data_IF_832630539651
#
_entry.id   IF_832630539651
#
_cell.length_a   1.000
_cell.length_b   1.000
_cell.length_c   1.000
_cell.angle_alpha   90.00
_cell.angle_beta   90.00
_cell.angle_gamma   90.00
#
_symmetry.space_group_name_H-M   'P 1'
#
loop_
_entity.id
_entity.type
_entity.pdbx_description
1 polymer ?
#
# COMPACT_ATOMS: atom_id res chain seq x y z
N UNK A 1 6.93 -28.45 17.29
CA UNK A 1 6.96 -27.87 16.22
C UNK A 1 7.63 -27.12 15.89
N UNK A 2 7.84 -27.39 14.48
CA UNK A 2 8.97 -26.47 13.44
C UNK A 2 7.95 -25.01 13.85
N UNK A 3 9.33 -24.26 14.03
CA UNK A 3 8.71 -22.55 14.13
C UNK A 3 9.24 -22.56 12.74
N UNK A 4 8.19 -22.67 11.98
CA UNK A 4 8.00 -21.71 10.73
C UNK A 4 8.16 -20.48 10.81
N UNK A 5 9.13 -19.90 10.35
CA UNK A 5 9.73 -18.49 10.38
C UNK A 5 8.77 -18.00 8.83
N UNK A 6 7.21 -17.91 9.65
CA UNK A 6 6.46 -16.94 8.35
C UNK A 6 7.41 -15.84 7.28
N UNK A 7 7.63 -16.01 6.45
CA UNK A 7 7.68 -14.76 6.14
C UNK A 7 6.88 -13.26 5.93
N UNK A 8 8.07 -12.37 6.91
CA UNK A 8 7.35 -11.27 7.78
C UNK A 8 7.60 -9.82 7.18
N UNK A 9 6.95 -9.21 7.05
CA UNK A 9 7.26 -7.59 6.37
C UNK A 9 7.54 -7.13 8.18
N UNK A 10 9.28 -6.80 8.41
CA UNK A 10 9.35 -6.29 9.66
C UNK A 10 9.80 -5.10 9.59
N UNK A 11 9.62 -4.16 10.61
CA UNK A 11 9.83 -2.70 10.78
C UNK A 11 11.06 -2.53 10.05
N UNK A 12 12.06 -2.79 9.86
CA UNK A 12 13.28 -2.63 9.61
C UNK A 12 13.14 -2.57 7.72
N UNK A 13 12.56 -3.59 7.26
CA UNK A 13 12.13 -3.49 5.72
C UNK A 13 11.04 -2.72 5.74
N UNK A 14 9.91 -2.16 6.54
CA UNK A 14 8.62 -1.38 6.03
C UNK A 14 9.64 -0.44 6.14
N UNK A 15 10.62 0.16 7.07
CA UNK A 15 11.54 1.78 6.83
C UNK A 15 11.86 1.64 5.30
N UNK A 16 12.71 1.18 4.84
CA UNK A 16 13.50 0.68 3.88
C UNK A 16 12.75 0.56 2.57
N UNK A 17 11.29 0.12 2.50
CA UNK A 17 10.46 0.25 1.60
C UNK A 17 9.95 1.94 1.59
N UNK A 18 9.34 2.33 2.84
CA UNK A 18 8.75 3.36 2.80
C UNK A 18 10.53 4.81 2.40
N UNK A 19 10.98 4.57 2.86
CA UNK A 19 12.47 5.91 2.53
C UNK A 19 12.91 5.28 0.90
N UNK A 20 12.72 4.62 0.49
CA UNK A 20 12.42 4.50 -0.96
C UNK A 20 12.19 4.98 -1.70
N UNK A 21 10.57 4.93 -1.37
CA UNK A 21 9.25 5.28 -2.12
C UNK A 21 9.36 6.98 -1.82
N UNK A 22 9.45 7.50 -0.23
CA UNK A 22 9.78 8.88 -0.28
C UNK A 22 11.29 9.81 -0.83
N UNK A 23 12.06 8.54 -1.01
CA UNK A 23 13.29 8.80 -1.92
C UNK A 23 13.20 9.38 -3.88
N UNK A 24 11.81 8.67 -4.06
CA UNK A 24 11.49 7.78 -5.94
C UNK A 24 10.61 9.69 -5.48
N UNK A 25 9.79 10.04 -4.76
CA UNK A 25 8.76 10.77 -5.11
C UNK A 25 9.60 12.54 -4.92
N UNK A 26 10.67 12.44 -4.04
CA UNK A 26 11.57 14.16 -3.71
C UNK A 26 12.12 14.02 -5.30
N UNK A 27 13.02 13.09 -5.94
CA UNK A 27 13.34 13.16 -7.20
C UNK A 27 12.73 13.71 -8.09
N UNK A 28 11.56 13.66 -8.05
CA UNK A 28 10.77 14.15 -9.38
C UNK A 28 9.93 15.77 -8.29
N UNK A 29 10.53 16.18 -6.96
CA UNK A 29 9.80 17.61 -6.56
C UNK A 29 8.39 17.09 -5.68
N UNK A 30 7.65 15.86 -6.01
CA UNK A 30 6.68 15.67 -5.37
C UNK A 30 7.07 15.34 -3.59
N UNK A 31 6.13 15.62 -2.64
CA UNK A 31 6.06 15.22 -1.30
C UNK A 31 5.08 14.40 -1.03
N UNK A 32 5.00 13.30 0.06
CA UNK A 32 4.25 11.89 -0.06
C UNK A 32 3.97 11.63 1.29
N UNK A 33 3.02 11.00 1.31
CA UNK A 33 2.83 10.01 2.42
C UNK A 33 2.78 8.71 2.12
N UNK A 34 3.34 7.84 3.08
CA UNK A 34 3.83 6.12 2.67
C UNK A 34 3.03 5.73 4.13
N UNK A 35 2.60 4.68 3.81
CA UNK A 35 1.95 3.46 4.57
C UNK A 35 2.34 2.34 4.23
N UNK A 36 3.06 1.52 5.58
CA UNK A 36 3.17 -0.35 5.16
C UNK A 36 2.47 -0.70 6.25
N UNK A 37 1.71 -1.84 5.91
CA UNK A 37 0.75 -2.16 6.58
C UNK A 37 1.08 -4.31 6.33
N UNK A 38 0.83 -4.70 7.62
CA UNK A 38 1.17 -6.54 7.50
C UNK A 38 0.07 -7.10 7.13
N UNK A 39 0.10 -7.91 6.49
CA UNK A 39 -1.20 -9.31 5.89
C UNK A 39 -2.27 -8.86 6.63
N UNK A 40 -2.30 -8.39 7.20
CA UNK A 40 -3.97 -8.42 7.82
C UNK A 40 -4.27 -6.59 7.94
N UNK A 41 -3.55 -6.07 7.17
CA UNK A 41 -3.77 -4.30 6.84
C UNK A 41 -3.63 -3.37 7.98
N UNK A 42 -3.12 -3.88 9.37
CA UNK A 42 -2.81 -3.22 10.02
C UNK A 42 -1.60 -2.02 10.04
N UNK A 43 -0.93 -1.49 10.37
CA UNK A 43 0.02 -0.43 10.21
C UNK A 43 1.31 -1.18 10.52
N UNK A 44 2.12 -1.20 10.15
CA UNK A 44 3.95 -1.49 10.74
C UNK A 44 4.13 -0.05 10.61
N UNK A 45 4.17 1.01 9.68
CA UNK A 45 5.09 2.11 9.30
C UNK A 45 3.69 2.86 8.78
N UNK A 46 3.88 4.44 9.56
CA UNK A 46 3.24 5.58 8.79
C UNK A 46 4.09 6.91 8.76
N UNK A 47 4.49 7.57 7.58
CA UNK A 47 5.26 8.55 7.40
C UNK A 47 4.60 9.44 6.86
N UNK A 48 4.79 10.51 6.92
CA UNK A 48 4.30 11.95 5.97
C UNK A 48 5.42 12.94 6.00
N UNK A 49 5.88 13.18 4.46
CA UNK A 49 7.03 13.87 4.11
C UNK A 49 6.82 14.97 4.51
N UNK A 50 7.56 15.74 5.00
CA UNK A 50 7.43 17.87 5.12
C UNK A 50 7.00 17.73 4.04
N UNK A 51 5.71 19.19 3.93
CA UNK A 51 5.04 19.61 2.82
C UNK A 51 4.14 18.78 2.60
N UNK A 52 3.78 17.43 2.57
CA UNK A 52 2.90 16.56 2.14
C UNK A 52 1.44 17.13 3.09
N UNK A 53 0.69 16.85 2.25
CA UNK A 53 -0.84 17.42 2.92
C UNK A 53 -1.33 16.51 3.60
N UNK A 54 -2.06 16.73 4.72
CA UNK A 54 -2.56 16.37 5.76
C UNK A 54 -3.39 15.34 5.67
N UNK A 55 -4.18 15.02 5.19
CA UNK A 55 -5.15 13.83 4.55
C UNK A 55 -4.11 12.40 3.69
N UNK A 56 -3.13 13.11 3.33
CA UNK A 56 -2.60 11.81 2.41
C UNK A 56 -2.10 10.57 3.22
N UNK A 57 -1.75 10.46 4.88
CA UNK A 57 -1.71 9.36 5.98
C UNK A 57 -3.22 8.24 5.10
N UNK A 58 -3.95 9.17 5.33
CA UNK A 58 -4.78 8.09 5.62
C UNK A 58 -5.54 7.44 4.03
N UNK A 59 -5.33 8.11 3.18
CA UNK A 59 -5.44 7.78 1.76
C UNK A 59 -4.33 6.65 1.83
N UNK A 60 -3.10 6.75 2.05
CA UNK A 60 -1.83 6.12 1.91
C UNK A 60 -2.27 4.92 2.69
N UNK A 61 -3.27 5.04 3.76
CA UNK A 61 -2.78 3.89 4.59
C UNK A 61 -4.28 2.90 3.77
N UNK A 62 -5.39 3.22 3.96
CA UNK A 62 -6.27 2.46 2.77
C UNK A 62 -5.83 2.39 1.17
N UNK A 63 -5.14 2.60 0.35
CA UNK A 63 -4.57 1.86 -0.55
C UNK A 63 -3.45 0.75 -0.18
N UNK A 64 -2.71 0.83 1.39
CA UNK A 64 -1.53 -0.55 1.56
C UNK A 64 -2.89 -1.29 2.29
N UNK A 65 -3.49 -1.02 3.05
CA UNK A 65 -4.83 -1.96 3.38
C UNK A 65 -5.12 -2.90 2.22
N UNK A 66 -5.93 -2.24 1.40
CA UNK A 66 -6.44 -2.61 -0.02
C UNK A 66 -5.98 -3.30 -0.43
N UNK A 67 -4.59 -3.21 -0.89
CA UNK A 67 -3.21 -4.41 -1.68
C UNK A 67 -3.14 -5.53 -0.67
N UNK A 68 -2.92 -5.23 0.53
CA UNK A 68 -2.45 -6.60 1.62
C UNK A 68 -3.58 -7.25 1.55
N UNK A 69 -5.12 -6.96 1.59
CA UNK A 69 -6.07 -7.84 2.09
C UNK A 69 -6.45 -8.60 0.87
N UNK A 70 -6.48 -7.64 -0.23
CA UNK A 70 -7.06 -7.80 -1.39
C UNK A 70 -5.85 -9.11 -2.61
N UNK A 71 -5.09 -8.83 -1.69
CA UNK A 71 -3.75 -9.14 -2.41
C UNK A 71 -3.50 -8.67 -4.03
N UNK A 72 -3.92 -7.73 -4.41
CA UNK A 72 -3.89 -7.11 -6.23
C UNK A 72 -3.30 -6.02 -5.71
N UNK A 73 -2.81 -5.20 -6.60
CA UNK A 73 -2.76 -3.56 -6.71
C UNK A 73 -3.83 -2.83 -6.51
N UNK A 74 -4.14 -1.79 -6.06
CA UNK A 74 -5.44 -0.80 -6.27
C UNK A 74 -5.67 -0.37 -7.49
N UNK A 75 -5.05 -0.31 -8.41
CA UNK A 75 -5.35 -0.25 -9.85
C UNK A 75 -5.99 -1.78 -10.28
N UNK A 76 -5.38 -2.71 -10.03
CA UNK A 76 -6.18 -3.97 -10.38
C UNK A 76 -7.64 -4.15 -9.73
N UNK A 77 -7.87 -3.46 -8.51
CA UNK A 77 -9.07 -3.21 -7.64
C UNK A 77 -10.25 -2.45 -8.45
N UNK A 78 -9.46 -1.45 -8.80
CA UNK A 78 -10.37 -0.14 -9.94
C UNK A 78 -10.60 -1.23 -10.72
N UNK A 79 -10.31 -1.76 -11.89
CA UNK A 79 -10.36 -2.89 -13.11
C UNK A 79 -11.56 -3.60 -12.54
N UNK A 80 -11.45 -4.27 -11.59
CA UNK A 80 -12.45 -5.14 -10.61
C UNK A 80 -13.70 -4.50 -10.28
N UNK A 81 -13.66 -3.16 -9.80
CA UNK A 81 -14.96 -2.28 -9.54
C UNK A 81 -15.56 -1.86 -11.02
N UNK A 82 -15.08 -1.73 -12.12
CA UNK A 82 -15.04 -1.09 -13.13
C UNK A 82 -16.23 -2.79 -14.31
N UNK A 83 -15.67 -3.68 -13.81
CA UNK A 83 -15.53 -5.06 -14.51
C UNK A 83 -17.07 -5.51 -13.41
N UNK A 84 -17.34 -5.23 -12.27
CA UNK A 84 -17.98 -6.10 -11.29
C UNK A 84 -18.42 -4.81 -9.95
N UNK A 85 -18.92 -4.01 -11.05
CA UNK A 85 -19.39 -3.08 -9.50
C UNK A 85 -20.47 -3.78 -8.12
N UNK A 86 -20.98 -4.92 -8.69
CA UNK A 86 -21.29 -5.52 -7.32
C UNK A 86 -20.87 -6.63 -6.50
N UNK A 87 -19.88 -6.90 -6.93
CA UNK A 87 -18.83 -7.68 -6.42
C UNK A 87 -18.32 -7.10 -5.94
N UNK A 88 -17.90 -5.81 -5.72
CA UNK A 88 -17.02 -4.80 -5.24
C UNK A 88 -17.68 -3.95 -3.88
N UNK A 89 -19.25 -3.59 -4.21
CA UNK A 89 -20.05 -3.19 -3.23
C UNK A 89 -19.94 -4.56 -2.38
N UNK A 90 -20.40 -6.08 -2.95
CA UNK A 90 -20.54 -7.00 -1.51
C UNK A 90 -19.32 -6.72 -0.88
N UNK A 91 -18.04 -7.17 -0.86
CA UNK A 91 -16.75 -7.11 -0.47
C UNK A 91 -16.94 -5.84 0.52
N UNK A 92 -16.77 -4.50 0.10
CA UNK A 92 -16.88 -3.32 1.15
C UNK A 92 -18.00 -3.31 2.02
N UNK A 93 -19.04 -3.76 1.77
CA UNK A 93 -20.33 -4.30 3.11
C UNK A 93 -19.95 -4.93 3.94
N UNK A 94 -19.10 -6.31 3.62
CA UNK A 94 -18.87 -7.54 4.38
C UNK A 94 -17.57 -7.75 5.02
N UNK A 95 -16.40 -6.55 4.71
CA UNK A 95 -15.32 -6.53 5.33
C UNK A 95 -15.23 -5.18 6.20
N UNK A 96 -15.86 -4.18 6.55
CA UNK A 96 -16.00 -3.70 7.01
C UNK A 96 -14.61 -2.47 7.30
N UNK A 97 -13.78 -2.55 6.20
CA UNK A 97 -12.64 -2.29 6.17
C UNK A 97 -12.50 -1.59 4.92
N UNK A 98 -11.90 0.12 5.32
CA UNK A 98 -11.74 1.19 4.03
C UNK A 98 -11.49 0.99 2.75
N UNK A 99 -11.89 0.27 2.06
CA UNK A 99 -11.02 -0.23 0.52
C UNK A 99 -11.32 0.90 -0.36
N UNK A 100 -10.40 1.05 -1.41
CA UNK A 100 -10.26 2.09 -2.12
C UNK A 100 -9.79 1.14 -3.36
N UNK A 101 -10.19 2.07 -4.26
CA UNK A 101 -9.86 2.15 -5.91
C UNK A 101 -8.85 2.98 -6.11
N UNK A 102 -8.31 3.86 -5.35
CA UNK A 102 -7.36 4.64 -5.84
C UNK A 102 -6.31 4.46 -6.02
N UNK A 103 -5.31 4.97 -7.15
CA UNK A 103 -3.89 4.19 -7.52
C UNK A 103 -2.81 4.75 -6.51
N UNK A 104 -2.01 3.25 -6.36
CA UNK A 104 -0.98 3.63 -5.83
C UNK A 104 -0.74 3.12 -4.29
N UNK A 105 -1.74 1.40 -4.29
CA UNK A 105 -1.02 0.63 -3.50
C UNK A 105 -0.56 -0.79 -4.15
N UNK A 106 0.55 -1.57 -3.51
CA UNK A 106 0.97 -2.24 -4.03
C UNK A 106 0.77 -3.41 -2.96
N UNK A 107 0.65 -4.95 -3.52
CA UNK A 107 0.89 -5.69 -2.34
C UNK A 107 2.26 -6.35 -1.76
N UNK A 108 2.51 -6.16 -1.07
CA UNK A 108 4.77 -7.11 -0.85
C UNK A 108 4.34 -8.69 -0.54
N UNK A 109 5.27 -9.05 -0.97
CA UNK A 109 5.04 -10.76 -1.44
C UNK A 109 5.88 -11.22 -1.06
N UNK A 110 6.35 -12.49 -0.41
CA UNK A 110 7.90 -13.14 -0.26
C UNK A 110 7.22 -14.56 -0.57
N UNK A 111 8.01 -14.89 -1.47
CA UNK A 111 7.84 -16.72 -1.96
C UNK A 111 6.33 -16.99 -2.51
N UNK A 112 5.71 -15.94 -2.90
CA UNK A 112 4.09 -15.76 -3.94
C UNK A 112 3.08 -16.09 -2.80
N UNK A 113 3.80 -15.67 -1.31
CA UNK A 113 2.67 -14.80 -0.57
C UNK A 113 2.51 -13.86 0.00
N UNK A 114 1.66 -13.42 0.21
CA UNK A 114 1.12 -11.57 1.03
C UNK A 114 1.75 -11.25 2.34
N UNK A 115 2.64 -10.63 2.50
CA UNK A 115 2.91 -10.61 3.81
C UNK A 115 2.67 -9.11 4.37
N UNK A 116 2.12 -8.10 3.58
CA UNK A 116 2.07 -7.17 3.71
C UNK A 116 1.32 -6.32 2.49
N UNK A 117 1.49 -4.53 2.67
CA UNK A 117 1.05 -3.85 1.61
C UNK A 117 1.73 -2.47 1.94
N UNK A 118 2.29 -1.47 0.47
CA UNK A 118 2.59 -0.44 1.02
C UNK A 118 1.61 0.32 0.08
N UNK A 119 1.50 1.69 0.88
CA UNK A 119 0.24 2.98 -0.21
C UNK A 119 1.14 4.06 0.08
N UNK A 120 1.00 4.86 -1.04
CA UNK A 120 1.42 5.90 -1.38
C UNK A 120 0.45 7.21 -1.95
N UNK A 121 0.97 8.25 -1.54
CA UNK A 121 -0.27 9.44 -1.50
C UNK A 121 -0.24 10.79 -1.70
N UNK A 122 0.06 11.79 -2.30
CA UNK A 122 0.35 12.93 -2.32
C UNK A 122 0.96 13.49 -4.04
N UNK A 123 0.93 12.98 -4.98
CA UNK A 123 1.05 13.00 -6.07
C UNK A 123 0.01 12.80 -7.39
N UNK A 124 0.18 13.03 -8.67
CA UNK A 124 -0.71 12.56 -9.50
C UNK A 124 -0.81 10.69 -9.25
N UNK A 125 -1.77 9.88 -9.50
CA UNK A 125 -2.02 8.37 -9.78
C UNK A 125 -1.31 8.25 -9.59
N UNK A 126 -0.29 7.93 -11.01
CA UNK A 126 0.76 7.33 -11.90
C UNK A 126 1.90 7.03 -10.93
N UNK A 127 1.71 8.86 -10.61
CA UNK A 127 3.65 8.44 -9.99
C UNK A 127 3.38 8.14 -8.59
N UNK A 128 2.34 7.89 -7.73
CA UNK A 128 1.73 7.21 -6.46
C UNK A 128 2.23 5.55 -7.04
N UNK A 129 2.22 5.41 -7.68
CA UNK A 129 2.12 4.02 -8.34
C UNK A 129 3.82 3.60 -8.34
N UNK A 130 4.52 4.39 -9.50
CA UNK A 130 5.78 4.36 -9.62
C UNK A 130 6.29 4.30 -8.14
N UNK A 131 5.64 5.20 -7.32
CA UNK A 131 6.43 5.11 -5.58
C UNK A 131 6.11 4.16 -5.13
N UNK A 132 5.35 3.63 -5.01
CA UNK A 132 5.07 2.14 -4.46
C UNK A 132 5.65 1.07 -5.16
N UNK A 133 5.69 1.12 -6.39
CA UNK A 133 6.79 0.30 -6.89
C UNK A 133 8.39 0.28 -6.80
N UNK A 134 9.24 1.49 -6.24
CA UNK A 134 10.10 2.04 -5.98
C UNK A 134 10.44 1.18 -4.21
N UNK A 135 8.90 1.51 -3.41
CA UNK A 135 9.26 1.41 -2.28
C UNK A 135 8.89 -0.65 -2.01
N UNK A 136 8.52 -1.05 -2.56
CA UNK A 136 8.22 -2.54 -2.86
C UNK A 136 9.65 -3.85 -3.51
N UNK A 137 10.37 -2.25 -4.28
CA UNK A 137 11.42 -3.11 -5.00
C UNK A 137 12.88 -2.67 -3.65
N UNK A 138 12.64 -2.03 -2.54
CA UNK A 138 14.03 -2.10 -1.25
C UNK A 138 13.54 -2.49 0.02
N UNK A 139 12.51 -3.45 0.23
CA UNK A 139 11.68 -3.98 1.42
C UNK A 139 12.83 -4.85 1.73
#
# INVERSE_FOLDING_TARGET
MADTKQARLDLAAARRAADAAIDAARRDGNRVSVTVVDARGHDLLVVRDDGAAWFTPGVARAKAATSALIGIPTTAYSGLADAHPALVDLIDAQTQQPLTTLPGGLPVSVDGEVVGGIGVSGAQPEQDVEYAQAGVAAR
#
